data_IF_525983898969
#
_entry.id   IF_525983898969
#
_cell.length_a   1.000
_cell.length_b   1.000
_cell.length_c   1.000
_cell.angle_alpha   90.00
_cell.angle_beta   90.00
_cell.angle_gamma   90.00
#
_symmetry.space_group_name_H-M   'P 1'
#
loop_
_entity.id
_entity.type
_entity.pdbx_description
1 polymer ?
#
# COMPACT_ATOMS: atom_id res chain seq x y z
N UNK A 1 -13.02 11.10 -36.82
CA UNK A 1 -12.09 10.92 -35.74
C UNK A 1 -12.15 9.36 -35.19
N UNK A 2 -10.95 9.31 -35.25
CA UNK A 2 -11.09 7.75 -33.92
C UNK A 2 -10.39 7.55 -33.02
N UNK A 3 -11.08 7.45 -32.01
CA UNK A 3 -11.30 7.50 -30.42
C UNK A 3 -9.85 6.16 -30.09
N UNK A 4 -8.84 6.60 -29.91
CA UNK A 4 -7.79 5.41 -29.50
C UNK A 4 -8.31 4.96 -28.56
N UNK A 5 -8.30 3.74 -28.32
CA UNK A 5 -9.05 3.04 -26.90
C UNK A 5 -7.16 2.90 -25.88
N UNK A 6 -7.08 3.31 -25.56
CA UNK A 6 -6.44 3.18 -23.93
C UNK A 6 -6.51 1.78 -23.41
N UNK A 7 -6.03 0.63 -23.89
CA UNK A 7 -5.95 -1.06 -23.24
C UNK A 7 -4.51 -0.26 -22.37
N UNK A 8 -4.78 -0.28 -21.06
CA UNK A 8 -3.75 -0.51 -19.91
C UNK A 8 -3.75 -2.19 -19.64
N UNK A 9 -2.42 -2.34 -20.66
CA UNK A 9 -1.93 -3.30 -20.38
C UNK A 9 -1.00 -3.66 -19.45
N UNK A 10 -1.36 -4.18 -18.46
CA UNK A 10 -0.12 -4.55 -17.75
C UNK A 10 1.08 -5.57 -18.41
N UNK A 11 2.38 -5.26 -18.54
CA UNK A 11 3.29 -6.36 -19.37
C UNK A 11 3.05 -7.39 -18.57
N UNK A 12 2.69 -8.74 -18.44
CA UNK A 12 2.48 -9.72 -18.00
C UNK A 12 3.42 -10.66 -18.42
N UNK A 13 4.88 -10.64 -18.09
CA UNK A 13 6.38 -11.31 -19.03
C UNK A 13 5.65 -12.94 -17.89
N UNK A 14 5.21 -13.51 -19.13
CA UNK A 14 4.96 -14.96 -18.84
C UNK A 14 6.07 -15.95 -19.29
N UNK A 15 7.44 -15.50 -19.43
CA UNK A 15 8.43 -16.81 -19.64
C UNK A 15 9.45 -16.30 -19.10
N UNK A 16 9.48 -16.11 -17.95
CA UNK A 16 10.46 -16.16 -17.12
C UNK A 16 9.96 -17.20 -16.20
N UNK A 17 10.63 -18.58 -16.43
CA UNK A 17 11.03 -19.61 -16.01
C UNK A 17 11.79 -19.39 -14.66
N UNK A 18 11.53 -19.11 -13.53
CA UNK A 18 12.12 -18.83 -12.51
C UNK A 18 12.62 -20.11 -12.08
N UNK A 19 13.37 -21.01 -12.78
CA UNK A 19 14.37 -21.86 -12.44
C UNK A 19 14.88 -21.74 -10.90
N UNK A 20 14.48 -21.74 -9.79
CA UNK A 20 15.31 -21.37 -8.40
C UNK A 20 16.48 -22.49 -8.67
N UNK A 21 17.86 -22.26 -8.98
CA UNK A 21 18.73 -23.09 -9.04
C UNK A 21 19.63 -23.00 -7.75
N UNK A 22 19.33 -23.61 -6.73
CA UNK A 22 19.95 -23.81 -5.96
C UNK A 22 21.60 -24.05 -5.98
N UNK A 23 22.37 -23.61 -6.08
CA UNK A 23 23.90 -23.77 -5.99
C UNK A 23 24.21 -23.18 -4.65
N UNK A 24 24.81 -24.29 -3.96
CA UNK A 24 25.45 -23.76 -3.26
C UNK A 24 27.07 -23.88 -3.70
N UNK A 25 27.34 -22.58 -3.61
CA UNK A 25 28.94 -21.71 -3.20
C UNK A 25 29.45 -22.13 -2.08
N UNK A 26 30.54 -21.97 -2.03
CA UNK A 26 31.23 -22.18 -0.50
C UNK A 26 31.79 -21.27 0.24
N UNK A 27 31.02 -19.92 -0.24
CA UNK A 27 30.99 -18.55 0.39
C UNK A 27 30.24 -18.22 0.38
N UNK A 28 29.23 -18.24 1.82
CA UNK A 28 28.39 -17.61 2.48
C UNK A 28 27.12 -17.56 1.80
N UNK A 29 25.53 -17.92 2.51
CA UNK A 29 24.43 -18.14 1.50
C UNK A 29 24.26 -16.74 0.49
N UNK A 30 24.23 -16.96 -0.41
CA UNK A 30 24.00 -16.12 -1.99
C UNK A 30 22.25 -16.10 -1.69
N UNK A 31 21.75 -14.97 -0.97
CA UNK A 31 20.65 -14.60 -0.85
C UNK A 31 19.85 -14.43 -2.39
N UNK A 32 19.43 -15.18 -2.92
CA UNK A 32 18.15 -14.99 -4.55
C UNK A 32 17.62 -14.18 -4.26
N UNK A 33 17.34 -13.26 -5.44
CA UNK A 33 16.65 -12.33 -5.66
C UNK A 33 15.22 -12.37 -5.09
N UNK A 34 14.70 -13.54 -4.98
CA UNK A 34 13.41 -13.92 -4.23
C UNK A 34 13.40 -13.80 -2.65
N UNK A 35 14.64 -14.57 -2.36
CA UNK A 35 14.71 -14.21 -1.18
C UNK A 35 14.92 -13.27 0.04
N UNK A 36 15.86 -11.77 -0.68
CA UNK A 36 15.73 -11.06 -1.07
C UNK A 36 14.47 -10.32 -0.79
N UNK A 37 13.65 -10.19 -1.70
CA UNK A 37 12.25 -9.42 -2.08
C UNK A 37 11.63 -10.32 -0.55
N UNK A 38 11.64 -11.36 -0.31
CA UNK A 38 10.78 -11.98 0.87
C UNK A 38 11.17 -11.15 2.31
N UNK A 39 12.15 -11.20 2.46
CA UNK A 39 12.82 -10.44 3.29
C UNK A 39 12.64 -9.07 3.68
N UNK A 40 13.00 -8.89 2.82
CA UNK A 40 12.10 -7.19 2.60
C UNK A 40 11.02 -6.65 2.80
N UNK A 41 9.85 -7.87 2.24
CA UNK A 41 8.35 -7.84 2.72
C UNK A 41 8.51 -8.02 3.89
N UNK A 42 8.77 -9.34 4.64
CA UNK A 42 8.93 -9.21 6.30
C UNK A 42 9.26 -8.36 6.96
N UNK A 43 10.50 -7.48 6.71
CA UNK A 43 11.03 -6.06 7.88
C UNK A 43 9.93 -5.25 7.54
N UNK A 44 9.41 -4.48 6.52
CA UNK A 44 9.04 -3.65 6.13
C UNK A 44 7.74 -4.08 6.45
N UNK A 45 6.97 -5.29 6.57
CA UNK A 45 5.64 -5.79 6.84
C UNK A 45 5.34 -5.67 8.52
N UNK A 46 6.32 -6.18 8.99
CA UNK A 46 6.91 -5.91 11.21
C UNK A 46 6.79 -4.73 11.11
N UNK A 47 7.64 -3.90 10.32
CA UNK A 47 7.65 -2.22 10.68
C UNK A 47 6.32 -1.52 10.33
N UNK A 48 5.66 -1.96 9.61
CA UNK A 48 4.13 -0.67 8.93
C UNK A 48 3.47 -1.52 10.13
N UNK A 49 3.33 -2.40 10.18
CA UNK A 49 2.49 -3.05 11.41
C UNK A 49 2.18 -2.75 12.91
N UNK A 50 3.64 -2.38 13.06
CA UNK A 50 4.11 -1.48 14.44
C UNK A 50 3.71 0.20 14.31
N UNK A 51 4.29 0.48 13.18
CA UNK A 51 3.69 1.52 13.08
C UNK A 51 2.19 2.37 13.17
N UNK A 52 1.63 1.15 12.34
CA UNK A 52 -0.10 1.15 12.42
C UNK A 52 -0.63 1.14 13.66
N UNK A 53 -0.01 0.54 14.87
CA UNK A 53 -0.62 0.16 16.08
C UNK A 53 -0.23 1.72 17.43
N UNK A 54 1.32 2.25 16.80
CA UNK A 54 1.49 3.34 17.66
C UNK A 54 0.53 4.40 16.78
N UNK A 55 0.62 4.66 15.61
CA UNK A 55 -0.05 6.11 15.19
C UNK A 55 -1.31 6.03 15.37
N UNK A 56 -2.06 4.68 15.05
CA UNK A 56 -3.91 4.50 15.28
C UNK A 56 -3.94 4.54 16.86
N UNK A 57 -2.71 4.32 17.83
CA UNK A 57 -3.48 4.45 19.59
C UNK A 57 -2.95 6.14 19.57
N UNK A 58 -2.17 7.28 19.09
CA UNK A 58 -1.80 8.45 18.82
C UNK A 58 -3.15 8.97 18.49
N UNK A 59 -3.72 8.91 17.35
CA UNK A 59 -5.07 9.64 17.18
C UNK A 59 -5.87 9.52 18.22
N UNK A 60 -6.11 7.97 18.42
CA UNK A 60 -6.91 7.88 19.20
C UNK A 60 -7.11 8.28 20.71
N UNK A 61 -5.91 8.42 21.18
CA UNK A 61 -5.50 8.88 22.66
C UNK A 61 -5.62 10.64 22.35
N UNK A 62 -5.16 11.25 20.84
CA UNK A 62 -5.78 12.64 21.14
C UNK A 62 -6.85 13.23 20.81
N UNK A 63 -7.53 12.29 20.14
CA UNK A 63 -9.08 12.98 19.48
C UNK A 63 -10.16 12.23 19.95
N UNK A 64 -10.21 11.24 21.04
CA UNK A 64 -11.18 10.38 21.24
C UNK A 64 -12.10 9.79 20.98
N UNK A 65 -13.45 9.24 21.22
CA UNK A 65 -14.85 9.20 20.25
C UNK A 65 -15.19 7.58 20.62
N UNK A 66 -16.20 7.26 19.93
CA UNK A 66 -16.54 5.83 19.24
C UNK A 66 -16.32 5.79 17.94
N UNK A 67 -16.03 6.78 16.71
CA UNK A 67 -16.08 6.62 15.80
C UNK A 67 -14.08 6.09 15.91
N UNK A 68 -13.79 5.03 15.01
CA UNK A 68 -12.36 4.81 14.58
C UNK A 68 -11.20 5.40 13.67
N UNK A 69 -11.48 6.34 14.14
CA UNK A 69 -10.45 7.78 13.64
C UNK A 69 -9.05 6.74 13.42
N UNK A 70 -7.93 6.27 14.53
CA UNK A 70 -6.98 5.46 14.40
C UNK A 70 -6.98 4.81 13.28
N UNK A 71 -8.32 3.59 12.20
CA UNK A 71 -7.60 3.11 11.52
C UNK A 71 -7.94 3.98 10.56
N UNK A 72 -8.69 4.97 10.23
CA UNK A 72 -9.18 5.88 9.13
C UNK A 72 -8.27 6.64 8.67
N UNK A 73 -7.41 7.22 10.00
CA UNK A 73 -6.11 7.97 9.85
C UNK A 73 -5.09 7.27 9.12
N UNK A 74 -4.47 5.94 9.78
CA UNK A 74 -3.73 5.44 8.86
C UNK A 74 -3.91 4.54 7.94
N UNK A 75 -5.42 4.28 7.42
CA UNK A 75 -5.59 4.04 5.96
C UNK A 75 -5.51 5.16 4.83
N UNK A 76 -5.72 6.35 5.13
CA UNK A 76 -5.38 7.84 4.86
C UNK A 76 -4.24 8.08 4.51
N UNK A 77 -3.40 8.23 5.54
CA UNK A 77 -2.15 8.53 5.30
C UNK A 77 -0.64 7.19 4.41
N UNK A 78 -1.28 6.04 4.61
CA UNK A 78 -0.87 5.21 3.88
C UNK A 78 -1.30 4.95 2.66
N UNK A 79 -2.62 5.12 1.97
CA UNK A 79 -2.87 5.03 0.71
C UNK A 79 -2.63 6.46 -0.24
N UNK A 80 -1.91 7.57 0.62
CA UNK A 80 -1.88 8.81 -0.02
C UNK A 80 -0.19 8.32 -0.12
N UNK A 81 0.38 7.91 0.97
CA UNK A 81 2.00 7.54 0.60
C UNK A 81 2.76 6.97 -0.19
N UNK A 82 1.22 5.78 0.13
CA UNK A 82 1.56 4.62 -1.16
C UNK A 82 1.34 5.10 -2.56
N UNK A 83 0.07 5.90 -3.24
CA UNK A 83 0.12 6.44 -4.20
C UNK A 83 1.30 7.35 -4.29
N UNK A 84 1.86 8.13 -3.73
CA UNK A 84 3.24 9.34 -3.72
C UNK A 84 4.54 7.83 -4.40
N UNK A 85 4.54 7.53 -3.75
CA UNK A 85 6.03 6.31 -4.10
C UNK A 85 5.50 5.36 -5.33
N UNK A 86 4.46 4.91 -5.52
CA UNK A 86 4.10 3.85 -6.87
C UNK A 86 4.19 5.32 -7.99
N UNK A 87 3.70 6.67 -7.64
CA UNK A 87 4.02 7.54 -9.14
C UNK A 87 5.35 8.41 -9.13
N UNK A 88 5.82 8.16 -8.40
CA UNK A 88 7.58 8.27 -8.23
C UNK A 88 8.07 7.56 -8.66
N UNK A 89 8.36 5.97 -8.44
CA UNK A 89 8.44 4.78 -8.56
C UNK A 89 8.26 4.80 -10.56
N UNK A 90 7.16 5.07 -10.51
CA UNK A 90 6.66 5.38 -12.37
C UNK A 90 7.71 5.57 -13.22
N UNK A 91 8.50 6.98 -12.27
CA UNK A 91 9.62 7.91 -12.92
C UNK A 91 10.88 6.83 -13.30
N UNK A 92 11.10 6.06 -12.98
CA UNK A 92 12.81 5.05 -12.67
C UNK A 92 12.38 3.96 -13.50
N UNK A 93 13.18 3.90 -14.89
CA UNK A 93 13.09 3.64 -16.06
C UNK A 93 14.07 1.66 -15.48
N UNK A 94 14.75 1.90 -14.68
CA UNK A 94 15.42 0.32 -13.84
C UNK A 94 14.76 0.55 -12.69
N UNK A 95 13.35 -0.04 -11.76
CA UNK A 95 12.91 -0.09 -10.27
C UNK A 95 13.92 -0.79 -9.76
N UNK A 96 13.55 -0.17 -8.50
CA UNK A 96 14.43 -0.65 -7.45
C UNK A 96 13.21 -1.85 -6.70
N UNK A 97 13.94 -3.24 -7.47
CA UNK A 97 12.41 -4.23 -7.05
C UNK A 97 12.08 -4.49 -5.35
N UNK A 98 13.69 -4.55 -4.86
CA UNK A 98 14.24 -4.92 -2.98
C UNK A 98 13.40 -3.92 -2.80
N UNK A 99 13.72 -2.56 -2.83
CA UNK A 99 13.32 -1.58 -1.88
C UNK A 99 11.48 -1.06 -2.06
N UNK A 100 11.39 -1.20 -3.66
CA UNK A 100 9.30 -1.35 -3.48
C UNK A 100 9.38 -2.59 -3.27
N UNK A 101 9.76 -3.87 -2.74
CA UNK A 101 9.31 -4.64 -2.23
C UNK A 101 9.14 -4.32 -0.79
N UNK A 102 10.10 -3.65 -0.14
CA UNK A 102 10.22 -3.10 1.36
C UNK A 102 9.13 -2.25 1.30
N UNK A 103 9.13 -1.15 0.73
CA UNK A 103 8.11 0.06 1.50
C UNK A 103 6.95 -0.52 0.77
N UNK A 104 6.31 -0.36 -0.32
CA UNK A 104 4.72 -0.74 -0.93
C UNK A 104 4.58 -2.41 -0.83
N UNK A 105 4.82 -3.34 -0.79
CA UNK A 105 4.41 -4.52 -0.53
C UNK A 105 4.36 -4.79 0.91
N UNK A 106 5.36 -4.61 1.75
CA UNK A 106 6.04 -4.88 2.92
C UNK A 106 5.45 -3.63 3.89
N UNK A 107 6.21 -2.57 4.00
CA UNK A 107 5.37 -1.42 4.99
C UNK A 107 4.11 -1.12 5.16
N UNK A 108 3.67 -0.54 3.67
CA UNK A 108 1.94 0.13 3.69
C UNK A 108 1.59 -0.95 3.31
N UNK A 109 1.74 -2.49 3.07
CA UNK A 109 0.51 -3.92 3.24
C UNK A 109 0.43 -4.18 4.32
N UNK A 110 1.89 -3.71 5.11
CA UNK A 110 1.81 -3.75 6.88
C UNK A 110 1.41 -2.56 7.43
N UNK A 111 1.24 -1.55 7.15
CA UNK A 111 1.08 -0.31 8.08
C UNK A 111 -0.80 0.44 6.79
N UNK A 112 -1.68 -0.17 6.30
CA UNK A 112 -2.55 -0.27 6.12
C UNK A 112 -3.61 -1.23 6.59
N UNK A 113 -4.68 -1.17 6.81
CA UNK A 113 -5.35 -2.51 6.97
C UNK A 113 -7.16 -2.35 6.40
N UNK A 114 -7.28 -3.47 5.75
CA UNK A 114 -8.62 -3.51 5.21
C UNK A 114 -9.27 -4.22 6.70
N UNK A 115 -8.58 -5.17 7.13
CA UNK A 115 -9.35 -6.08 8.35
C UNK A 115 -9.85 -5.68 9.50
N UNK A 116 -8.91 -4.48 10.03
CA UNK A 116 -9.74 -3.45 11.18
C UNK A 116 -10.35 -2.77 10.79
N UNK A 117 -10.49 -2.32 9.73
CA UNK A 117 -11.65 -1.37 8.91
C UNK A 117 -12.73 -2.20 9.48
N UNK A 118 -13.19 -3.13 8.81
CA UNK A 118 -14.11 -4.17 8.40
C UNK A 118 -14.68 -4.66 9.96
N UNK A 119 -13.73 -4.92 10.80
CA UNK A 119 -13.82 -5.37 12.19
C UNK A 119 -14.92 -4.08 13.15
N UNK A 120 -14.05 -2.94 12.52
CA UNK A 120 -14.79 -1.80 13.10
C UNK A 120 -16.02 -1.50 13.08
N UNK A 121 -16.21 -1.85 11.65
CA UNK A 121 -17.54 -1.47 10.89
C UNK A 121 -18.71 -2.21 11.85
N UNK A 122 -18.34 -3.51 11.85
CA UNK A 122 -19.16 -4.79 12.24
C UNK A 122 -19.66 -4.14 14.07
N UNK A 123 -18.52 -3.72 14.36
CA UNK A 123 -18.54 -3.84 15.67
C UNK A 123 -19.66 -2.42 16.35
N UNK A 124 -19.36 -1.39 15.40
CA UNK A 124 -19.96 -0.33 15.33
C UNK A 124 -21.38 -0.58 15.05
N UNK A 125 -21.99 -1.52 13.89
CA UNK A 125 -23.19 -2.26 13.80
C UNK A 125 -23.96 -2.36 14.92
N UNK A 126 -22.86 -3.90 15.52
CA UNK A 126 -23.34 -4.30 16.69
C UNK A 126 -23.76 -4.02 17.78
N UNK A 127 -23.34 -2.49 17.76
CA UNK A 127 -23.38 -1.68 19.08
C UNK A 127 -24.70 -0.51 18.68
N UNK A 128 -25.57 -0.78 17.52
CA UNK A 128 -26.21 0.12 17.54
C UNK A 128 -26.07 1.48 17.13
N UNK A 129 -25.08 1.63 16.33
CA UNK A 129 -24.34 2.49 15.90
C UNK A 129 -24.06 2.89 14.16
N UNK A 130 -25.18 2.10 13.72
CA UNK A 130 -25.45 2.19 12.20
C UNK A 130 -25.05 2.82 11.67
N UNK A 131 -25.05 4.23 11.88
CA UNK A 131 -25.12 5.62 11.07
C UNK A 131 -23.20 5.53 11.26
N UNK A 132 -22.50 5.39 12.30
CA UNK A 132 -21.10 5.55 12.22
C UNK A 132 -20.30 4.27 11.25
N UNK A 133 -21.38 3.22 11.33
CA UNK A 133 -20.96 2.29 10.85
C UNK A 133 -21.00 2.15 8.91
N UNK A 134 -21.53 2.71 8.55
CA UNK A 134 -22.17 3.35 7.42
C UNK A 134 -20.61 4.32 7.17
N UNK A 135 -20.90 5.52 7.88
CA UNK A 135 -19.86 6.40 7.65
C UNK A 135 -18.18 6.08 8.05
N UNK A 136 -18.20 5.11 8.43
CA UNK A 136 -17.13 4.72 8.42
C UNK A 136 -16.64 3.17 7.01
N UNK A 137 -17.65 3.10 6.52
CA UNK A 137 -17.46 2.67 5.00
C UNK A 137 -17.36 3.84 4.07
N UNK A 138 -17.93 4.71 4.12
CA UNK A 138 -17.77 6.04 3.11
C UNK A 138 -16.46 6.43 3.30
N UNK A 139 -15.94 6.79 4.09
CA UNK A 139 -14.66 7.29 4.98
C UNK A 139 -13.56 7.06 4.57
N UNK A 140 -13.41 5.62 4.89
CA UNK A 140 -12.55 4.57 4.45
C UNK A 140 -12.57 4.53 3.07
N UNK A 141 -13.48 4.41 2.00
CA UNK A 141 -13.63 3.91 0.81
C UNK A 141 -13.32 5.08 0.01
N UNK A 142 -13.77 6.42 0.07
CA UNK A 142 -13.95 7.30 -0.51
C UNK A 142 -12.29 8.27 -0.74
N UNK A 143 -12.39 8.62 0.77
CA UNK A 143 -11.11 9.31 1.58
C UNK A 143 -9.51 8.63 0.88
N UNK A 144 -9.52 7.60 1.28
CA UNK A 144 -8.40 6.38 0.23
C UNK A 144 -8.42 6.09 -0.56
N UNK A 145 -9.28 6.10 -1.35
CA UNK A 145 -8.90 5.77 -3.10
C UNK A 145 -8.96 7.21 -3.43
N UNK A 146 -9.15 8.78 -2.75
CA UNK A 146 -9.12 10.20 -3.76
C UNK A 146 -7.59 10.17 -3.35
N UNK A 147 -7.00 10.15 -1.86
CA UNK A 147 -5.99 10.41 -1.40
C UNK A 147 -4.71 9.49 -2.14
N UNK A 148 -5.05 8.19 -2.56
CA UNK A 148 -3.99 7.40 -3.31
C UNK A 148 -4.09 7.71 -4.89
N UNK A 149 -5.11 8.47 -5.24
CA UNK A 149 -5.40 9.25 -6.37
C UNK A 149 -4.16 10.32 -6.29
N UNK A 150 -4.50 11.23 -5.83
CA UNK A 150 -3.63 12.47 -5.22
C UNK A 150 -2.06 12.38 -5.06
N UNK A 151 -1.83 11.57 -4.23
CA UNK A 151 -0.80 10.86 -4.35
C UNK A 151 -0.05 10.72 -5.77
N UNK A 152 -0.52 9.56 -6.32
CA UNK A 152 0.27 9.20 -7.30
C UNK A 152 -0.25 10.19 -8.47
N UNK A 153 -0.82 11.46 -8.96
CA UNK A 153 -0.88 12.15 -9.51
C UNK A 153 0.28 13.26 -8.82
N UNK A 154 0.83 13.45 -8.05
CA UNK A 154 1.92 14.31 -7.19
C UNK A 154 3.27 13.70 -7.63
N UNK A 155 3.57 12.13 -7.66
CA UNK A 155 4.44 11.67 -7.90
C UNK A 155 4.73 11.18 -9.43
N UNK A 156 3.49 11.30 -10.30
CA UNK A 156 4.04 10.37 -11.53
C UNK A 156 4.55 11.69 -12.21
N UNK A 157 5.51 11.30 -13.22
CA UNK A 157 6.20 12.51 -14.79
C UNK A 157 4.87 13.44 -14.98
N UNK A 158 5.50 14.58 -14.95
CA UNK A 158 4.20 15.10 -15.59
C UNK A 158 4.57 15.28 -17.35
N UNK A 159 3.33 14.96 -18.07
CA UNK A 159 3.21 14.66 -19.10
C UNK A 159 3.97 15.90 -19.98
N UNK A 160 5.01 15.65 -20.45
CA UNK A 160 5.72 17.22 -21.24
C UNK A 160 4.82 17.19 -22.10
N UNK A 161 3.57 17.96 -22.71
CA UNK A 161 2.89 18.29 -23.57
C UNK A 161 3.33 17.42 -24.68
N UNK A 162 2.74 17.04 -25.14
CA UNK A 162 2.57 16.97 -26.97
C UNK A 162 1.71 18.27 -27.75
N UNK A 163 2.99 19.31 -27.74
CA UNK A 163 2.00 20.06 -28.76
C UNK A 163 2.75 19.82 -30.18
#
# INVERSE_FOLDING_TARGET
>A
MRRGNATFRFPVDSERKHQVVFRPDERGVVMTPFVKQVVAVLCGGALGAVCRVEVGRAVMNALGGTFPLGILSVNMIGSFLLGLLMGTASRVRHGYPTATAFLATGFFGGFTTFSSFALDTVTLWAADHALYALLNIMLNTTLCVTLAGLGWILGAPRRSGQA
#
